data_IF_862915053410
#
_entry.id   IF_862915053410
#
_cell.length_a   1.000
_cell.length_b   1.000
_cell.length_c   1.000
_cell.angle_alpha   90.00
_cell.angle_beta   90.00
_cell.angle_gamma   90.00
#
_symmetry.space_group_name_H-M   'P 1'
#
loop_
_entity.id
_entity.type
_entity.pdbx_description
1 polymer ?
#
# COMPACT_ATOMS: atom_id res chain seq x y z
N UNK A 1 13.84 30.25 38.37
CA UNK A 1 13.96 30.61 37.47
C UNK A 1 14.25 29.16 36.94
N UNK A 2 12.71 28.59 36.83
CA UNK A 2 11.94 27.74 35.95
C UNK A 2 12.18 27.41 34.14
N UNK A 3 13.60 27.07 33.41
CA UNK A 3 13.23 27.66 32.11
C UNK A 3 13.79 26.35 31.34
N UNK A 4 13.41 24.99 32.06
CA UNK A 4 13.47 23.97 30.86
C UNK A 4 12.54 22.92 30.74
N UNK A 5 11.25 23.38 31.17
CA UNK A 5 9.52 22.70 30.79
C UNK A 5 9.13 22.82 29.80
N UNK A 6 9.27 23.96 28.99
CA UNK A 6 8.43 23.92 28.46
C UNK A 6 8.96 23.89 26.15
N UNK A 7 10.38 23.34 26.69
CA UNK A 7 10.58 22.81 25.50
C UNK A 7 10.33 21.49 24.98
N UNK A 8 10.08 20.76 25.64
CA UNK A 8 9.82 19.50 25.36
C UNK A 8 8.38 18.95 25.18
N UNK A 9 7.29 20.35 25.58
CA UNK A 9 6.14 20.43 25.44
C UNK A 9 5.85 20.63 23.96
N UNK A 10 6.84 21.31 23.04
CA UNK A 10 6.24 21.94 22.14
C UNK A 10 7.27 21.11 20.79
N UNK A 11 7.95 20.01 21.05
CA UNK A 11 8.56 18.60 20.00
C UNK A 11 7.24 18.04 20.23
N UNK A 12 6.69 17.21 21.53
CA UNK A 12 5.75 16.67 21.22
C UNK A 12 4.53 17.03 20.35
N UNK A 13 4.37 18.33 20.05
CA UNK A 13 2.89 18.42 19.24
C UNK A 13 3.27 18.77 17.61
N UNK A 14 4.31 18.05 17.15
CA UNK A 14 4.52 18.12 15.99
C UNK A 14 5.44 16.91 15.30
N UNK A 15 5.04 15.55 16.23
CA UNK A 15 5.24 14.24 15.87
C UNK A 15 4.02 13.77 16.01
N UNK A 16 3.37 13.68 15.22
CA UNK A 16 2.27 12.41 14.98
C UNK A 16 2.84 11.46 15.13
N UNK A 17 3.65 10.41 16.27
CA UNK A 17 4.08 8.98 16.04
C UNK A 17 3.42 8.55 14.86
N UNK A 18 4.40 8.20 13.64
CA UNK A 18 4.26 7.72 12.37
C UNK A 18 3.62 5.96 13.06
N UNK A 19 2.21 5.77 12.30
CA UNK A 19 2.04 4.41 12.82
C UNK A 19 2.51 3.48 12.39
N UNK A 20 2.66 2.57 13.32
CA UNK A 20 3.31 1.47 12.94
C UNK A 20 3.20 0.36 12.11
N UNK A 21 3.92 -0.63 11.27
CA UNK A 21 3.30 -1.25 10.33
C UNK A 21 2.37 -2.56 10.62
N UNK A 22 2.23 -2.75 11.57
CA UNK A 22 1.56 -3.59 12.33
C UNK A 22 -0.27 -2.33 12.50
N UNK A 23 -0.56 -1.26 12.93
CA UNK A 23 -1.14 -0.74 12.86
C UNK A 23 -1.87 -0.18 11.23
N UNK A 24 -1.13 0.08 10.68
CA UNK A 24 -1.53 0.06 9.10
C UNK A 24 -1.87 -0.75 8.13
N UNK A 25 -1.23 -1.91 9.14
CA UNK A 25 -1.81 -3.39 8.12
C UNK A 25 -3.21 -3.53 8.71
N UNK A 26 -3.54 -3.51 9.92
CA UNK A 26 -4.52 -3.62 10.75
C UNK A 26 -5.78 -2.67 10.46
N UNK A 27 -5.59 -1.37 9.71
CA UNK A 27 -6.27 -0.38 9.05
C UNK A 27 -6.76 -0.98 7.98
N UNK A 28 -5.77 -1.63 7.11
CA UNK A 28 -6.00 -1.46 6.09
C UNK A 28 -6.80 -2.87 5.48
N UNK A 29 -6.67 -3.66 6.70
CA UNK A 29 -7.28 -4.71 6.59
C UNK A 29 -8.94 -4.74 6.91
N UNK A 30 -8.79 -3.61 7.65
CA UNK A 30 -10.37 -3.59 8.30
C UNK A 30 -11.31 -3.00 7.00
N UNK A 31 -10.40 -2.01 6.42
CA UNK A 31 -11.29 -1.20 5.30
C UNK A 31 -11.14 -2.13 4.21
N UNK A 32 -10.54 -2.82 4.14
CA UNK A 32 -10.75 -4.42 3.30
C UNK A 32 -11.86 -5.09 2.80
N UNK A 33 -11.85 -5.56 5.03
CA UNK A 33 -13.24 -6.29 4.60
C UNK A 33 -14.34 -5.54 4.72
N UNK A 34 -14.41 -4.13 5.34
CA UNK A 34 -15.60 -3.17 4.74
C UNK A 34 -16.38 -2.93 3.40
N UNK A 35 -15.13 -2.71 2.71
CA UNK A 35 -15.03 -2.66 1.48
C UNK A 35 -15.90 -3.82 0.90
N UNK A 36 -15.56 -5.23 0.76
CA UNK A 36 -16.01 -6.33 0.29
C UNK A 36 -17.12 -6.69 0.78
N UNK A 37 -17.52 -5.99 2.38
CA UNK A 37 -18.84 -6.61 2.82
C UNK A 37 -19.68 -5.64 2.11
N UNK A 38 -19.20 -4.08 1.97
CA UNK A 38 -20.29 -3.60 1.24
C UNK A 38 -20.69 -4.18 -0.23
N UNK A 39 -19.79 -4.11 -0.83
CA UNK A 39 -19.97 -5.12 -2.30
C UNK A 39 -21.03 -6.46 -2.30
N UNK A 40 -21.45 -7.12 -1.47
CA UNK A 40 -22.37 -7.95 -1.07
C UNK A 40 -21.52 -9.45 -0.62
N UNK A 41 -20.44 -8.88 -0.67
CA UNK A 41 -19.67 -10.40 -0.36
C UNK A 41 -19.94 -11.07 1.07
N UNK A 42 -20.40 -12.23 1.32
CA UNK A 42 -21.35 -12.57 2.56
C UNK A 42 -19.69 -13.19 3.51
N UNK A 43 -19.99 -13.21 4.74
CA UNK A 43 -19.13 -13.52 5.81
C UNK A 43 -18.49 -14.73 5.23
N UNK A 44 -19.02 -15.53 4.74
CA UNK A 44 -18.14 -17.23 4.79
C UNK A 44 -17.48 -16.63 3.94
N UNK A 45 -17.54 -16.35 2.23
CA UNK A 45 -17.00 -15.75 1.59
C UNK A 45 -15.71 -14.83 2.19
N UNK A 46 -15.72 -14.06 2.67
CA UNK A 46 -14.80 -13.08 3.87
C UNK A 46 -14.02 -13.68 4.44
N UNK A 47 -14.75 -14.78 5.51
CA UNK A 47 -13.65 -15.83 6.09
C UNK A 47 -12.81 -16.38 5.25
N UNK A 48 -13.34 -17.44 3.99
CA UNK A 48 -12.44 -18.04 3.38
C UNK A 48 -11.12 -17.44 2.58
N UNK A 49 -11.38 -16.08 2.12
CA UNK A 49 -10.40 -15.02 2.24
C UNK A 49 -9.51 -14.37 3.18
N UNK A 50 -9.96 -14.02 4.40
CA UNK A 50 -9.06 -13.67 5.25
C UNK A 50 -7.55 -13.52 5.40
N UNK A 51 -7.21 -14.69 5.33
CA UNK A 51 -5.98 -14.59 5.09
C UNK A 51 -5.05 -13.93 4.13
N UNK A 52 -5.97 -14.06 3.15
CA UNK A 52 -5.50 -13.08 1.75
C UNK A 52 -5.84 -11.94 1.64
N UNK A 53 -6.46 -11.61 2.40
CA UNK A 53 -7.14 -10.36 2.48
C UNK A 53 -6.08 -9.34 3.65
N UNK A 54 -5.50 -10.20 4.78
CA UNK A 54 -4.24 -10.01 5.26
C UNK A 54 -3.07 -9.56 4.61
N UNK A 55 -2.58 -10.49 4.10
CA UNK A 55 -1.56 -10.19 3.16
C UNK A 55 -1.38 -9.17 2.16
N UNK A 56 -2.41 -8.67 1.48
CA UNK A 56 -2.82 -7.63 0.80
C UNK A 56 -2.30 -6.39 1.58
N UNK A 57 -3.19 -6.56 3.05
CA UNK A 57 -3.44 -5.56 3.80
C UNK A 57 -1.61 -4.59 4.35
N UNK A 58 -0.81 -6.46 4.69
CA UNK A 58 0.32 -6.38 4.91
C UNK A 58 1.16 -5.66 3.95
N UNK A 59 0.99 -6.09 2.68
CA UNK A 59 1.33 -5.13 1.75
C UNK A 59 1.74 -3.87 1.23
N UNK A 60 0.20 -3.37 1.42
CA UNK A 60 -0.06 -1.67 1.72
C UNK A 60 0.63 -1.03 2.85
N UNK A 61 0.72 -2.10 4.21
CA UNK A 61 1.63 -1.25 5.47
C UNK A 61 3.22 -1.41 4.82
N UNK A 62 3.91 -2.27 4.08
CA UNK A 62 4.92 -2.24 3.60
C UNK A 62 5.12 -0.72 2.69
N UNK A 63 4.75 -0.78 1.59
CA UNK A 63 4.33 0.35 1.17
C UNK A 63 4.38 1.64 1.89
N UNK A 64 3.46 1.73 2.54
CA UNK A 64 3.72 2.99 3.24
C UNK A 64 4.38 3.67 4.40
N UNK A 65 4.96 2.61 4.82
CA UNK A 65 6.56 2.43 5.28
C UNK A 65 7.69 2.84 4.78
N UNK A 66 7.67 2.90 3.31
CA UNK A 66 8.56 3.36 2.29
C UNK A 66 8.20 4.94 1.64
N UNK A 67 6.92 4.90 1.59
CA UNK A 67 6.55 6.04 0.64
C UNK A 67 7.41 7.47 0.50
N UNK A 68 7.99 7.93 1.97
CA UNK A 68 8.83 9.06 1.30
C UNK A 68 9.87 8.96 1.82
N UNK A 69 10.33 7.75 1.56
CA UNK A 69 11.89 7.59 1.03
C UNK A 69 12.18 8.04 -0.59
N UNK A 70 13.23 8.73 -0.49
CA UNK A 70 13.82 8.84 -2.07
C UNK A 70 13.95 7.35 -2.39
N UNK A 71 13.28 7.22 -4.04
CA UNK A 71 13.51 6.15 -4.95
C UNK A 71 14.58 6.46 -5.81
N UNK A 72 15.20 7.64 -5.61
CA UNK A 72 16.37 8.19 -6.90
C UNK A 72 17.18 9.28 -5.92
N UNK A 73 18.86 8.99 -5.96
CA UNK A 73 20.00 9.93 -5.42
C UNK A 73 20.51 10.06 -6.33
N UNK A 74 20.99 11.72 -6.26
CA UNK A 74 21.98 12.05 -7.17
C UNK A 74 23.56 11.80 -6.81
N UNK A 75 24.57 11.36 -7.84
CA UNK A 75 25.66 11.47 -7.33
C UNK A 75 26.17 12.79 -7.11
N UNK A 76 26.92 13.09 -6.03
CA UNK A 76 27.30 14.01 -5.20
C UNK A 76 28.78 14.66 -6.84
N UNK A 77 29.10 13.53 -6.92
CA UNK A 77 30.42 13.59 -7.94
C UNK A 77 30.34 13.39 -9.24
N UNK A 78 28.61 13.89 -9.85
CA UNK A 78 28.56 13.28 -11.20
C UNK A 78 26.53 13.94 -11.27
N UNK A 79 26.48 15.03 -11.46
CA UNK A 79 24.68 15.21 -11.37
C UNK A 79 24.22 14.48 -12.73
N UNK A 80 25.09 13.98 -13.41
CA UNK A 80 24.02 13.38 -14.65
C UNK A 80 23.87 11.80 -14.02
N UNK A 81 24.39 11.51 -13.29
CA UNK A 81 24.59 9.56 -12.55
C UNK A 81 23.29 9.81 -11.56
N UNK A 82 22.27 9.07 -11.85
CA UNK A 82 21.38 8.85 -11.10
C UNK A 82 21.64 7.45 -10.50
N UNK A 83 21.73 7.44 -9.22
CA UNK A 83 21.53 5.78 -8.33
C UNK A 83 19.81 5.43 -8.00
N UNK A 84 19.40 4.39 -8.38
CA UNK A 84 18.09 3.97 -7.92
C UNK A 84 18.90 4.04 -6.37
N UNK A 85 17.82 4.24 -5.05
CA UNK A 85 17.64 3.72 -4.40
C UNK A 85 17.16 2.18 -3.72
N UNK A 86 17.80 1.44 -2.88
CA UNK A 86 16.62 0.25 -1.78
C UNK A 86 15.14 0.50 -1.97
N UNK A 87 15.11 1.67 -1.40
CA UNK A 87 13.55 2.23 -0.94
C UNK A 87 12.78 2.23 -2.62
N UNK A 88 13.51 2.95 -3.77
CA UNK A 88 12.97 3.18 -4.99
C UNK A 88 12.69 1.22 -5.52
N UNK A 89 13.30 0.36 -5.52
CA UNK A 89 13.61 -0.94 -5.61
C UNK A 89 12.16 -1.46 -5.57
N UNK A 90 12.53 -1.23 -3.97
CA UNK A 90 11.48 -2.18 -3.36
C UNK A 90 10.27 -1.50 -3.58
N UNK A 91 9.79 -0.10 -3.70
CA UNK A 91 8.24 0.64 -4.33
C UNK A 91 8.02 -0.18 -5.22
N UNK A 92 8.74 -0.09 -5.93
CA UNK A 92 8.38 -0.68 -8.03
C UNK A 92 7.81 -2.48 -7.09
N UNK A 93 8.45 -2.95 -6.62
CA UNK A 93 8.35 -4.40 -6.30
C UNK A 93 6.66 -4.56 -5.26
N UNK A 94 6.66 -4.15 -4.68
CA UNK A 94 5.29 -3.91 -3.73
C UNK A 94 4.30 -3.52 -4.18
N UNK A 95 4.64 -2.10 -5.10
CA UNK A 95 3.51 -2.07 -6.00
C UNK A 95 3.09 -2.78 -7.16
N UNK A 96 3.53 -3.60 -7.71
CA UNK A 96 3.46 -4.49 -8.48
C UNK A 96 3.08 -5.83 -7.97
N UNK A 97 3.06 -6.26 -6.61
CA UNK A 97 2.73 -7.14 -5.53
C UNK A 97 1.57 -6.80 -5.04
N UNK A 98 1.14 -6.06 -4.56
CA UNK A 98 -0.23 -4.93 -4.34
C UNK A 98 -1.01 -5.15 -5.45
N UNK A 99 -0.99 -4.37 -6.64
CA UNK A 99 -1.80 -4.37 -7.41
C UNK A 99 -2.64 -5.80 -7.83
N UNK A 100 -1.36 -6.71 -8.49
CA UNK A 100 -1.79 -7.87 -8.58
C UNK A 100 -2.45 -8.46 -7.72
N UNK A 101 -2.40 -8.46 -6.18
CA UNK A 101 -2.67 -9.52 -4.96
C UNK A 101 -4.36 -8.52 -5.25
N UNK A 102 -4.45 -7.09 -4.72
CA UNK A 102 -5.72 -6.63 -5.04
C UNK A 102 -6.52 -6.76 -5.90
N UNK A 103 -6.22 -6.85 -8.05
CA UNK A 103 -6.87 -7.58 -8.88
C UNK A 103 -7.44 -9.03 -8.48
N UNK A 104 -6.70 -10.26 -8.05
CA UNK A 104 -7.24 -11.22 -7.65
C UNK A 104 -8.18 -10.96 -6.77
N UNK A 105 -7.88 -10.42 -5.53
CA UNK A 105 -9.03 -10.53 -4.69
C UNK A 105 -10.17 -9.64 -4.72
N UNK A 106 -9.94 -8.96 -5.83
CA UNK A 106 -11.66 -8.01 -6.42
C UNK A 106 -11.95 -9.40 -7.17
N UNK A 107 -11.32 -9.88 -7.94
CA UNK A 107 -12.38 -10.90 -8.72
C UNK A 107 -12.72 -11.84 -8.39
N UNK A 108 -11.88 -12.08 -7.19
CA UNK A 108 -12.64 -13.69 -6.64
C UNK A 108 -14.05 -13.26 -5.52
N UNK A 109 -13.40 -11.82 -4.81
CA UNK A 109 -14.60 -11.64 -4.24
C UNK A 109 -15.94 -10.51 -4.74
N UNK A 110 -15.43 -9.93 -5.35
CA UNK A 110 -16.70 -9.06 -6.41
C UNK A 110 -17.29 -9.44 -7.81
N UNK A 111 -16.27 -10.75 -7.73
CA UNK A 111 -16.83 -10.94 -9.27
C UNK A 111 -15.56 -10.42 -10.26
N UNK A 112 -15.35 -11.38 -11.37
CA UNK A 112 -14.42 -10.08 -12.43
C UNK A 112 -15.37 -9.27 -12.78
N UNK A 113 -14.54 -7.91 -12.90
CA UNK A 113 -14.85 -7.32 -14.09
C UNK A 113 -14.81 -7.64 -15.54
N UNK A 114 -16.70 -8.24 -15.71
CA UNK A 114 -16.96 -8.50 -16.96
C UNK A 114 -15.23 -7.94 -18.56
N UNK A 115 -14.71 -9.30 -18.64
CA UNK A 115 -13.68 -9.36 -19.76
C UNK A 115 -14.73 -8.83 -20.71
N UNK A 116 -15.62 -8.20 -21.01
CA UNK A 116 -16.59 -8.36 -22.29
C UNK A 116 -15.28 -6.59 -23.01
N UNK A 117 -13.97 -7.43 -22.98
CA UNK A 117 -13.14 -7.31 -24.15
C UNK A 117 -12.86 -7.84 -24.91
N UNK A 118 -13.89 -8.76 -25.40
CA UNK A 118 -14.06 -9.48 -26.80
C UNK A 118 -14.16 -8.20 -27.51
N UNK A 119 -13.01 -6.95 -27.86
CA UNK A 119 -13.04 -6.03 -28.47
C UNK A 119 -12.11 -6.08 -29.82
N UNK A 120 -12.65 -6.75 -30.28
CA UNK A 120 -11.23 -7.11 -31.59
C UNK A 120 -9.95 -5.89 -31.92
N UNK A 121 -9.06 -6.55 -31.18
CA UNK A 121 -7.81 -6.05 -32.40
C UNK A 121 -7.60 -6.77 -33.32
N UNK A 122 -8.46 -7.59 -34.03
CA UNK A 122 -8.87 -7.84 -35.06
C UNK A 122 -8.42 -7.02 -36.47
N UNK A 123 -8.95 -5.81 -36.27
CA UNK A 123 -8.95 -4.52 -37.68
C UNK A 123 -7.60 -4.09 -37.62
N UNK A 124 -6.55 -4.14 -37.41
CA UNK A 124 -5.27 -3.69 -37.72
C UNK A 124 -4.41 -5.29 -38.02
N UNK A 125 -4.57 -6.25 -38.67
CA UNK A 125 -3.50 -7.44 -39.85
C UNK A 125 -4.11 -7.37 -41.20
#
# INVERSE_FOLDING_TARGET
MTFFGKSFEKVKKGFEMAKTKQELTNEEYTRLKEIYARGGVDAVKLDAYDRYIRKVAELYAQLEAIKDLPSVIVSKSDATRQIETAAGKMRVKYMAQYTSATQKLNRELLGGLSNDDDGDLDDYE
#
